data_IF_718108005994
#
_entry.id   IF_718108005994
#
_cell.length_a   1.000
_cell.length_b   1.000
_cell.length_c   1.000
_cell.angle_alpha   90.00
_cell.angle_beta   90.00
_cell.angle_gamma   90.00
#
_symmetry.space_group_name_H-M   'P 1'
#
loop_
_entity.id
_entity.type
_entity.pdbx_description
1 polymer ?
#
# COMPACT_ATOMS: atom_id res chain seq x y z
N UNK A 1 6.16 -9.40 -1.29
CA UNK A 1 6.09 -10.59 -1.44
C UNK A 1 5.31 -10.93 -3.02
N UNK A 2 6.03 -11.38 -3.93
CA UNK A 2 5.35 -11.41 -5.53
C UNK A 2 4.88 -12.53 -5.01
N UNK A 3 3.30 -12.94 -5.98
CA UNK A 3 2.73 -14.04 -5.98
C UNK A 3 2.81 -14.00 -7.13
N UNK A 4 2.53 -15.65 -8.00
CA UNK A 4 2.06 -15.07 -9.47
C UNK A 4 2.50 -14.59 -10.54
N UNK A 5 4.34 -14.60 -10.77
CA UNK A 5 4.81 -14.15 -11.35
C UNK A 5 5.11 -12.43 -11.57
N UNK A 6 4.32 -12.23 -10.14
CA UNK A 6 4.40 -10.65 -10.08
C UNK A 6 3.40 -10.04 -10.56
N UNK A 7 2.45 -10.89 -10.56
CA UNK A 7 0.70 -10.44 -10.80
C UNK A 7 0.22 -9.93 -9.89
N UNK A 8 0.60 -10.31 -8.97
CA UNK A 8 0.26 -9.73 -7.11
C UNK A 8 1.09 -9.21 -6.14
N UNK A 9 1.49 -8.19 -6.03
CA UNK A 9 2.04 -7.13 -4.96
C UNK A 9 1.52 -7.53 -3.58
N UNK A 10 2.06 -8.13 -2.67
CA UNK A 10 1.61 -8.08 -1.65
C UNK A 10 2.55 -7.40 -0.34
N UNK A 11 2.40 -6.47 0.66
CA UNK A 11 2.78 -5.81 1.40
C UNK A 11 3.92 -6.63 2.30
N UNK A 12 4.45 -6.53 3.40
CA UNK A 12 5.68 -7.65 4.15
C UNK A 12 4.27 -8.28 5.34
N UNK A 13 3.58 -8.08 5.34
CA UNK A 13 2.17 -8.51 6.14
C UNK A 13 0.78 -9.26 5.73
N UNK A 14 1.31 -10.02 4.78
CA UNK A 14 0.54 -11.03 3.83
C UNK A 14 -0.35 -11.96 4.97
N UNK A 15 0.03 -12.34 6.34
CA UNK A 15 -0.32 -12.84 7.32
C UNK A 15 -1.82 -12.40 7.45
N UNK A 16 -1.78 -10.51 7.76
CA UNK A 16 -3.17 -9.96 8.10
C UNK A 16 -3.96 -10.04 7.43
N UNK A 17 -4.01 -10.10 5.43
CA UNK A 17 -4.63 -10.49 4.48
C UNK A 17 -5.60 -11.91 5.07
N UNK A 18 -4.91 -12.68 5.24
CA UNK A 18 -5.55 -13.99 5.15
C UNK A 18 -6.05 -14.41 6.73
N UNK A 19 -6.15 -13.30 8.18
CA UNK A 19 -7.10 -12.90 8.90
C UNK A 19 -8.12 -12.06 8.64
N UNK A 20 -8.15 -11.11 7.91
CA UNK A 20 -9.18 -9.97 7.36
C UNK A 20 -10.11 -11.05 6.36
N UNK A 21 -9.60 -12.07 5.25
CA UNK A 21 -10.47 -12.62 5.11
C UNK A 21 -11.40 -13.82 5.96
N UNK A 22 -10.77 -14.51 6.75
CA UNK A 22 -11.37 -14.92 7.82
C UNK A 22 -12.54 -14.19 8.87
N UNK A 23 -11.85 -13.28 8.97
CA UNK A 23 -13.01 -11.99 9.62
C UNK A 23 -13.98 -11.86 8.59
N UNK A 24 -13.75 -11.81 7.60
CA UNK A 24 -15.20 -11.36 6.61
C UNK A 24 -15.91 -12.74 6.52
N UNK A 25 -15.33 -14.10 5.91
CA UNK A 25 -16.15 -14.59 5.78
C UNK A 25 -16.76 -15.48 6.72
N UNK A 26 -16.10 -15.71 8.28
CA UNK A 26 -16.78 -16.14 9.20
C UNK A 26 -18.31 -15.71 9.42
N UNK A 27 -18.35 -14.80 10.14
CA UNK A 27 -19.75 -14.31 9.89
C UNK A 27 -20.38 -14.31 8.82
N UNK A 28 -20.18 -14.22 7.78
CA UNK A 28 -21.02 -14.24 6.63
C UNK A 28 -21.35 -16.10 6.60
N UNK A 29 -20.41 -16.75 6.81
CA UNK A 29 -20.99 -18.12 6.81
C UNK A 29 -22.09 -18.30 7.87
N UNK A 30 -21.70 -18.10 9.01
CA UNK A 30 -22.84 -17.95 10.30
C UNK A 30 -23.87 -17.22 10.15
N UNK A 31 -24.10 -16.12 9.69
CA UNK A 31 -25.41 -15.63 8.83
C UNK A 31 -26.06 -16.80 8.04
N UNK A 32 -25.56 -16.80 7.04
CA UNK A 32 -25.81 -17.69 6.00
C UNK A 32 -26.80 -19.50 6.69
N UNK A 33 -25.78 -19.82 7.26
CA UNK A 33 -26.21 -21.42 8.08
C UNK A 33 -27.34 -20.67 8.93
N UNK A 34 -27.21 -20.07 10.34
CA UNK A 34 -28.60 -19.77 10.60
C UNK A 34 -29.33 -18.98 10.44
N UNK A 35 -29.11 -17.71 9.98
CA UNK A 35 -29.90 -16.59 10.06
C UNK A 35 -31.03 -17.08 8.44
N UNK A 36 -29.79 -17.14 7.10
CA UNK A 36 -30.56 -16.87 5.99
C UNK A 36 -31.64 -18.18 6.22
N UNK A 37 -31.25 -19.40 6.45
CA UNK A 37 -31.64 -20.61 6.23
C UNK A 37 -33.33 -20.24 7.01
N UNK A 38 -32.90 -19.91 8.10
CA UNK A 38 -34.42 -19.62 9.10
C UNK A 38 -35.18 -18.54 8.60
N UNK A 39 -34.84 -17.87 7.47
CA UNK A 39 -35.35 -16.16 7.19
C UNK A 39 -36.25 -16.97 5.88
N UNK A 40 -35.22 -17.94 5.04
CA UNK A 40 -36.09 -19.01 4.23
C UNK A 40 -37.69 -19.22 4.17
N UNK A 41 -37.29 -20.20 5.33
CA UNK A 41 -38.44 -20.93 5.85
C UNK A 41 -39.29 -20.23 6.09
N UNK A 42 -39.32 -18.87 7.07
CA UNK A 42 -40.00 -18.44 7.53
C UNK A 42 -40.96 -17.49 6.60
N UNK A 43 -40.29 -17.15 5.53
CA UNK A 43 -40.40 -15.93 4.79
C UNK A 43 -41.25 -16.65 3.47
N UNK A 44 -42.15 -16.12 2.90
CA UNK A 44 -42.41 -16.28 1.19
C UNK A 44 -41.07 -16.45 0.51
N UNK A 45 -40.92 -17.92 -0.74
CA UNK A 45 -39.71 -17.98 -1.32
C UNK A 45 -38.73 -16.91 -1.88
N UNK A 46 -39.09 -15.94 -2.56
CA UNK A 46 -38.96 -14.81 -3.42
C UNK A 46 -37.86 -13.92 -2.57
N UNK A 47 -38.14 -13.58 -1.34
CA UNK A 47 -37.90 -12.95 -0.49
C UNK A 47 -36.13 -12.90 0.48
N UNK A 48 -36.90 -14.06 0.81
CA UNK A 48 -35.61 -15.09 1.68
C UNK A 48 -34.59 -15.53 0.47
N UNK A 49 -34.82 -15.66 -0.71
CA UNK A 49 -33.91 -16.11 -1.31
C UNK A 49 -33.03 -15.09 -1.86
N UNK A 50 -33.39 -13.83 -2.57
CA UNK A 50 -33.17 -12.59 -2.62
C UNK A 50 -32.33 -11.87 -1.62
N UNK A 51 -32.86 -11.90 0.04
CA UNK A 51 -31.50 -11.96 0.57
C UNK A 51 -29.95 -12.55 0.47
N UNK A 52 -30.10 -14.15 0.35
CA UNK A 52 -29.22 -14.84 0.47
C UNK A 52 -28.28 -14.44 -0.76
N UNK A 53 -28.98 -14.17 -2.08
CA UNK A 53 -28.09 -14.04 -2.91
C UNK A 53 -27.92 -12.58 -2.90
N UNK A 54 -27.63 -11.64 -2.76
CA UNK A 54 -27.22 -10.12 -2.32
C UNK A 54 -25.95 -10.17 -0.72
N UNK A 55 -26.49 -11.04 0.22
CA UNK A 55 -25.48 -11.47 0.99
C UNK A 55 -24.09 -11.94 0.03
N UNK A 56 -23.88 -13.15 -0.75
CA UNK A 56 -23.33 -13.94 -1.04
C UNK A 56 -22.83 -13.03 -1.98
N UNK A 57 -23.12 -12.43 -3.13
CA UNK A 57 -22.84 -11.41 -4.21
C UNK A 57 -21.69 -9.75 -3.37
N UNK A 58 -22.30 -9.76 -2.45
CA UNK A 58 -21.60 -8.54 -1.43
C UNK A 58 -20.52 -8.99 -0.96
N UNK A 59 -20.35 -9.97 -0.34
CA UNK A 59 -19.10 -10.59 0.13
C UNK A 59 -18.59 -11.49 -1.02
N UNK A 60 -18.59 -11.86 -2.43
CA UNK A 60 -17.45 -12.16 -3.16
C UNK A 60 -16.89 -10.54 -3.88
N UNK A 61 -17.87 -9.65 -3.81
CA UNK A 61 -16.99 -8.47 -4.22
C UNK A 61 -16.69 -7.87 -3.02
N UNK A 62 -16.83 -7.39 -2.03
CA UNK A 62 -15.73 -7.32 -0.93
C UNK A 62 -14.49 -7.88 -1.52
N UNK A 63 -14.10 -8.95 -1.33
CA UNK A 63 -13.40 -10.25 -1.44
C UNK A 63 -12.37 -9.86 -2.63
N UNK A 64 -13.12 -9.19 -3.88
CA UNK A 64 -12.42 -9.09 -4.63
C UNK A 64 -11.79 -8.00 -4.71
N UNK A 65 -12.73 -6.64 -3.70
CA UNK A 65 -12.04 -5.40 -3.58
C UNK A 65 -10.76 -5.48 -2.33
N UNK A 66 -10.75 -6.05 -1.96
CA UNK A 66 -9.43 -6.69 -0.97
C UNK A 66 -8.46 -7.08 -1.41
N UNK A 67 -8.53 -8.20 -2.56
CA UNK A 67 -7.39 -8.85 -3.20
C UNK A 67 -6.93 -7.52 -4.07
N UNK A 68 -7.61 -6.80 -4.39
CA UNK A 68 -7.71 -5.87 -5.64
C UNK A 68 -6.73 -4.65 -5.20
N UNK A 69 -6.98 -4.47 -3.72
CA UNK A 69 -6.49 -3.43 -3.47
C UNK A 69 -5.07 -3.86 -2.53
N UNK A 70 -5.37 -5.09 -1.93
CA UNK A 70 -3.89 -5.75 -1.05
C UNK A 70 -2.85 -6.28 -1.97
N UNK A 71 -3.09 -6.55 -3.32
CA UNK A 71 -2.36 -7.24 -4.10
C UNK A 71 -1.78 -6.19 -5.51
N UNK A 72 -2.25 -4.88 -5.58
CA UNK A 72 -1.60 -4.13 -6.35
C UNK A 72 -0.22 -3.42 -5.90
N UNK A 73 0.72 -2.82 -7.10
CA UNK A 73 1.49 -2.40 -7.23
C UNK A 73 1.37 -0.50 -6.64
N UNK A 74 1.72 -0.89 -5.31
CA UNK A 74 1.39 0.75 -4.53
C UNK A 74 2.08 2.29 -5.32
N UNK A 75 2.91 1.34 -6.29
CA UNK A 75 3.96 2.56 -7.23
C UNK A 75 5.25 2.56 -6.73
N UNK A 76 5.75 0.98 -6.18
CA UNK A 76 7.53 1.08 -5.73
C UNK A 76 8.28 1.75 -7.33
N UNK A 77 9.09 2.88 -6.65
CA UNK A 77 10.31 3.10 -7.16
C UNK A 77 11.18 2.81 -6.82
N UNK A 78 11.76 1.94 -7.92
CA UNK A 78 13.45 1.20 -7.31
C UNK A 78 14.52 2.22 -6.97
N UNK A 79 14.87 1.37 -6.38
CA UNK A 79 16.34 2.02 -5.67
C UNK A 79 16.99 2.60 -6.56
N UNK A 80 18.01 3.91 -6.69
CA UNK A 80 18.98 4.00 -7.45
C UNK A 80 19.98 3.48 -7.40
N UNK A 81 20.70 2.88 -8.41
CA UNK A 81 21.86 2.21 -8.42
C UNK A 81 22.99 2.94 -8.32
N UNK A 82 22.98 4.08 -8.70
CA UNK A 82 24.04 5.12 -8.49
C UNK A 82 23.29 6.59 -7.96
N UNK A 83 23.70 6.58 -6.72
CA UNK A 83 23.50 7.72 -5.83
C UNK A 83 23.54 8.92 -6.90
N UNK A 84 23.30 10.08 -6.81
CA UNK A 84 23.19 11.06 -7.06
C UNK A 84 24.81 11.47 -6.88
N UNK A 85 25.61 12.54 -7.63
CA UNK A 85 26.59 12.82 -6.91
C UNK A 85 26.90 13.72 -6.44
N UNK A 86 27.07 14.57 -4.84
CA UNK A 86 27.07 15.55 -4.57
C UNK A 86 27.41 16.55 -5.35
N UNK A 87 26.42 17.58 -5.69
CA UNK A 87 26.79 19.11 -6.07
C UNK A 87 27.95 19.51 -5.64
N UNK A 88 29.38 19.83 -5.92
CA UNK A 88 30.00 20.55 -5.20
C UNK A 88 29.32 21.76 -4.78
N UNK A 89 28.93 21.93 -3.31
CA UNK A 89 28.45 23.24 -2.75
C UNK A 89 29.37 24.36 -2.36
N UNK A 90 29.79 25.41 -3.76
CA UNK A 90 30.42 26.05 -3.34
C UNK A 90 29.66 27.29 -2.37
N UNK A 91 29.55 26.47 -0.87
CA UNK A 91 28.59 27.84 -0.16
C UNK A 91 29.38 27.17 1.01
N UNK A 92 30.61 28.16 1.41
CA UNK A 92 31.04 28.63 2.95
C UNK A 92 29.64 28.64 4.02
N UNK A 93 29.97 27.67 4.64
CA UNK A 93 29.35 27.59 5.65
C UNK A 93 29.77 26.48 6.87
N UNK A 94 30.42 27.23 8.03
CA UNK A 94 30.61 26.15 9.30
C UNK A 94 30.93 24.52 9.45
N UNK A 95 32.50 24.08 9.57
CA UNK A 95 32.69 23.12 9.79
C UNK A 95 32.71 23.27 11.80
N UNK A 96 31.30 22.30 12.17
CA UNK A 96 31.33 21.79 13.25
C UNK A 96 32.23 20.53 13.38
N UNK A 97 33.34 20.57 14.30
CA UNK A 97 34.57 19.01 13.99
C UNK A 97 33.82 17.77 14.73
N UNK A 98 33.90 16.71 13.97
CA UNK A 98 34.24 15.61 14.68
C UNK A 98 33.10 14.75 13.79
N UNK A 99 33.05 14.38 12.42
CA UNK A 99 32.51 12.47 12.17
C UNK A 99 32.60 12.76 10.39
N UNK A 100 33.81 11.72 10.17
CA UNK A 100 34.12 11.32 8.94
C UNK A 100 33.39 11.63 7.64
N UNK A 101 34.47 12.09 6.36
CA UNK A 101 34.09 13.09 5.08
C UNK A 101 33.52 11.69 4.56
N UNK A 102 32.43 11.65 4.28
CA UNK A 102 31.42 10.82 3.69
C UNK A 102 30.43 12.07 2.89
N UNK A 103 30.63 12.09 2.01
CA UNK A 103 30.46 12.95 1.00
C UNK A 103 28.71 12.83 1.08
N UNK A 104 28.11 14.26 1.99
CA UNK A 104 26.90 14.09 2.44
C UNK A 104 25.86 14.85 1.26
N UNK A 105 25.49 14.27 0.62
CA UNK A 105 24.38 15.07 0.26
C UNK A 105 23.75 15.75 0.37
N UNK A 106 22.87 16.98 0.30
CA UNK A 106 22.06 17.95 0.38
C UNK A 106 20.81 17.44 1.28
N UNK A 107 20.85 17.20 2.08
CA UNK A 107 19.37 16.58 2.56
C UNK A 107 18.16 17.26 2.35
N UNK A 108 18.08 18.11 1.72
CA UNK A 108 16.96 18.94 1.20
C UNK A 108 17.72 19.14 -0.67
N UNK A 109 16.44 18.72 -1.58
CA UNK A 109 16.97 19.78 -3.03
C UNK A 109 15.71 20.47 -3.14
N UNK A 110 15.83 21.94 -3.46
CA UNK A 110 14.53 21.94 -4.29
C UNK A 110 14.57 22.12 -5.61
N UNK A 111 13.84 21.67 -6.30
CA UNK A 111 13.21 21.35 -7.47
C UNK A 111 12.01 22.15 -8.03
N UNK A 112 11.56 22.69 -8.87
CA UNK A 112 11.16 23.23 -9.86
C UNK A 112 9.75 22.13 -10.21
N UNK A 113 8.55 22.39 -10.00
CA UNK A 113 7.80 21.36 -10.38
C UNK A 113 6.00 21.90 -10.93
N UNK A 114 6.00 22.35 -12.22
CA UNK A 114 5.19 23.26 -13.06
C UNK A 114 5.15 24.98 -12.45
N UNK A 115 6.84 25.45 -12.44
CA UNK A 115 6.67 26.91 -12.08
C UNK A 115 6.57 27.15 -10.03
N UNK A 116 6.39 26.01 -9.26
CA UNK A 116 6.39 25.85 -8.18
C UNK A 116 7.67 25.04 -7.54
N UNK A 117 8.07 25.92 -6.44
CA UNK A 117 9.46 25.21 -5.59
C UNK A 117 9.12 24.42 -4.84
N UNK A 118 9.38 22.71 -5.10
CA UNK A 118 9.03 21.76 -4.17
C UNK A 118 10.29 21.20 -3.25
N UNK A 119 10.21 21.81 -2.06
CA UNK A 119 11.78 21.02 -1.54
C UNK A 119 11.45 19.35 -1.03
N UNK A 120 12.53 18.53 -1.81
CA UNK A 120 12.58 17.07 -1.53
C UNK A 120 13.55 16.96 -0.78
N UNK A 121 13.56 15.55 0.02
CA UNK A 121 14.89 14.71 0.92
C UNK A 121 14.93 13.71 0.01
N UNK A 122 16.15 13.91 0.73
CA UNK A 122 17.03 12.95 0.17
C UNK A 122 17.15 10.97 1.00
N UNK A 123 16.91 9.93 0.59
CA UNK A 123 16.85 8.69 1.38
C UNK A 123 17.80 7.86 1.13
N UNK A 124 18.39 7.62 2.62
CA UNK A 124 19.64 6.83 2.43
C UNK A 124 19.34 5.45 1.84
N UNK A 125 18.33 5.00 2.39
CA UNK A 125 18.05 3.64 2.38
C UNK A 125 17.38 3.54 1.36
N UNK A 126 16.83 4.53 0.24
CA UNK A 126 16.69 4.06 -1.38
C UNK A 126 17.77 4.82 -2.40
N UNK A 127 18.60 5.31 -1.86
CA UNK A 127 19.96 6.05 -2.37
C UNK A 127 19.48 7.19 -3.89
N UNK A 128 18.00 7.95 -3.20
CA UNK A 128 17.30 9.48 -4.41
C UNK A 128 16.50 9.97 -3.51
N UNK A 129 16.61 11.11 -4.42
CA UNK A 129 15.76 11.98 -3.74
C UNK A 129 14.04 11.94 -4.05
N UNK A 130 13.30 11.76 -2.92
CA UNK A 130 11.70 11.39 -2.90
C UNK A 130 11.23 12.21 -3.65
N UNK A 131 10.83 11.98 -5.00
CA UNK A 131 9.23 12.60 -5.37
C UNK A 131 8.19 13.09 -4.19
N UNK A 132 7.88 14.16 -5.35
CA UNK A 132 6.42 14.79 -4.08
C UNK A 132 5.88 13.72 -4.06
N UNK A 133 5.11 13.53 -2.79
CA UNK A 133 4.23 12.31 -2.38
C UNK A 133 4.72 10.57 -2.17
N UNK A 134 6.35 10.50 -2.56
CA UNK A 134 6.63 9.68 -2.12
C UNK A 134 7.52 9.21 -0.84
N UNK A 135 6.81 8.26 0.04
CA UNK A 135 7.76 7.75 1.31
C UNK A 135 8.41 6.70 0.95
N UNK A 136 9.31 6.33 2.16
CA UNK A 136 10.33 5.25 2.37
C UNK A 136 8.90 4.27 2.78
#
# INVERSE_FOLDING_TARGET
>A
IFLFQGRFIFGPDVRSLGLTILLIVAPVSIFCVFIARKLMDDFSHHLGNSIMVVAVVFTVYDLLLLLLTSGRDPGIIPRNAHPPEPESFDGSVDVGAGQTPQLRLPRIKEVEVNGITVKIKYCDTCMLYRPPRCSH
#
